data_IF_506923617582
#
_entry.id   IF_506923617582
#
_cell.length_a   1.000
_cell.length_b   1.000
_cell.length_c   1.000
_cell.angle_alpha   90.00
_cell.angle_beta   90.00
_cell.angle_gamma   90.00
#
_symmetry.space_group_name_H-M   'P 1'
#
loop_
_entity.id
_entity.type
_entity.pdbx_description
1 polymer ?
#
# COMPACT_ATOMS: atom_id res chain seq x y z
N UNK A 1 9.81 -23.22 -12.26
CA UNK A 1 9.36 -23.11 -10.82
C UNK A 1 7.85 -22.19 -10.85
N UNK A 2 6.47 -22.21 -11.37
CA UNK A 2 5.61 -21.01 -11.12
C UNK A 2 5.80 -20.46 -9.09
N UNK A 3 5.95 -19.59 -9.03
CA UNK A 3 5.57 -18.70 -7.51
C UNK A 3 4.17 -19.03 -7.67
N UNK A 4 3.81 -19.94 -6.85
CA UNK A 4 2.39 -19.87 -6.23
C UNK A 4 1.81 -18.27 -6.02
N UNK A 5 0.99 -17.94 -6.75
CA UNK A 5 0.57 -16.31 -6.46
C UNK A 5 -0.10 -16.46 -5.12
N UNK A 6 0.09 -15.69 -3.61
CA UNK A 6 -0.57 -15.50 -2.62
C UNK A 6 -1.95 -15.37 -2.84
N UNK A 7 -2.99 -16.25 -2.27
CA UNK A 7 -4.33 -15.48 -2.11
C UNK A 7 -4.72 -16.06 -0.91
N UNK A 8 -5.25 -14.96 -0.69
CA UNK A 8 -6.41 -14.66 0.84
C UNK A 8 -8.05 -14.82 0.84
N UNK A 9 -8.39 -15.64 1.30
CA UNK A 9 -10.43 -16.00 0.98
C UNK A 9 -10.75 -14.83 1.64
N UNK A 10 -12.17 -14.99 0.99
CA UNK A 10 -13.16 -13.66 1.34
C UNK A 10 -13.12 -13.54 2.81
N UNK A 11 -13.38 -14.59 3.01
CA UNK A 11 -13.94 -15.00 4.82
C UNK A 11 -12.99 -14.27 5.45
N UNK A 12 -11.87 -14.69 5.57
CA UNK A 12 -10.41 -13.89 6.30
C UNK A 12 -10.20 -12.29 6.02
N UNK A 13 -10.74 -11.56 4.65
CA UNK A 13 -10.76 -10.60 4.01
C UNK A 13 -11.85 -9.80 4.79
N UNK A 14 -13.40 -10.59 5.13
CA UNK A 14 -14.39 -9.88 5.61
C UNK A 14 -14.22 -9.68 7.25
N UNK A 15 -13.39 -10.70 7.81
CA UNK A 15 -12.66 -10.27 9.59
C UNK A 15 -11.62 -9.29 9.10
N UNK A 16 -11.28 -9.02 8.35
CA UNK A 16 -10.03 -8.28 8.27
C UNK A 16 -11.31 -6.84 8.19
N UNK A 17 -11.94 -6.71 7.79
CA UNK A 17 -12.97 -5.68 7.30
C UNK A 17 -13.43 -4.88 8.66
N UNK A 18 -14.08 -6.27 9.31
CA UNK A 18 -15.00 -5.97 10.39
C UNK A 18 -13.86 -5.84 11.74
N UNK A 19 -12.47 -6.14 12.04
CA UNK A 19 -11.45 -5.94 12.65
C UNK A 19 -11.24 -4.51 12.87
N UNK A 20 -11.40 -3.62 11.48
CA UNK A 20 -11.14 -2.26 11.46
C UNK A 20 -12.23 -1.26 11.11
N UNK A 21 -13.43 -2.10 11.15
CA UNK A 21 -14.42 -1.36 11.19
C UNK A 21 -14.86 -0.41 9.68
N UNK A 22 -14.35 -1.06 8.90
CA UNK A 22 -14.87 -1.14 7.57
C UNK A 22 -16.12 -1.66 6.89
N UNK A 23 -17.05 -1.41 6.01
CA UNK A 23 -17.87 -1.69 4.69
C UNK A 23 -17.56 -3.57 5.06
N UNK A 24 -18.76 -3.93 4.71
CA UNK A 24 -18.75 -5.47 3.95
C UNK A 24 -18.08 -5.74 3.17
N UNK A 25 -17.35 -7.02 3.06
CA UNK A 25 -16.35 -7.25 1.58
C UNK A 25 -18.19 -7.26 0.76
N UNK A 26 -17.63 -7.02 -0.49
CA UNK A 26 -18.22 -6.95 -1.85
C UNK A 26 -17.05 -7.67 -3.13
N UNK A 27 -15.75 -7.10 -3.11
CA UNK A 27 -15.24 -7.43 -3.96
C UNK A 27 -13.55 -7.31 -3.12
N UNK A 28 -13.02 -8.19 -3.90
CA UNK A 28 -11.61 -8.56 -3.49
C UNK A 28 -10.56 -8.58 -4.60
N UNK A 29 -10.12 -7.94 -5.36
CA UNK A 29 -9.05 -8.51 -6.45
C UNK A 29 -7.47 -8.20 -6.52
N UNK A 30 -6.70 -9.20 -6.90
CA UNK A 30 -5.37 -9.21 -6.70
C UNK A 30 -4.68 -7.97 -7.17
N UNK A 31 -3.89 -7.10 -6.86
CA UNK A 31 -3.24 -6.32 -7.42
C UNK A 31 -1.86 -6.83 -8.48
N UNK A 32 -1.94 -6.33 -9.54
CA UNK A 32 -0.54 -6.95 -10.02
C UNK A 32 0.80 -6.31 -10.12
N UNK A 33 0.88 -5.30 -8.79
CA UNK A 33 1.70 -4.45 -8.11
C UNK A 33 2.49 -4.88 -7.43
N UNK A 34 3.67 -4.87 -7.00
CA UNK A 34 4.54 -5.54 -5.88
C UNK A 34 5.18 -6.76 -5.63
N UNK A 35 6.28 -6.64 -5.97
CA UNK A 35 7.01 -7.85 -6.46
C UNK A 35 7.20 -8.30 -4.54
N UNK A 36 7.22 -7.59 -3.90
CA UNK A 36 7.54 -8.08 -2.28
C UNK A 36 6.55 -8.57 -1.63
N UNK A 37 5.34 -7.90 -1.37
CA UNK A 37 4.15 -8.14 -0.63
C UNK A 37 2.71 -8.32 -1.29
N UNK A 38 1.74 -9.29 -1.28
CA UNK A 38 0.99 -9.03 -2.16
C UNK A 38 0.02 -8.12 -1.66
N UNK A 39 -1.03 -7.41 -2.58
CA UNK A 39 -1.09 -6.33 -2.56
C UNK A 39 -2.94 -6.73 -3.14
N UNK A 40 -4.22 -6.53 -2.64
CA UNK A 40 -5.40 -6.82 -2.91
C UNK A 40 -6.13 -5.33 -2.99
N UNK A 41 -7.04 -5.15 -4.13
CA UNK A 41 -7.93 -3.89 -3.86
C UNK A 41 -9.08 -4.71 -3.45
N UNK A 42 -10.03 -3.91 -2.27
CA UNK A 42 -10.75 -4.42 -1.44
C UNK A 42 -11.98 -3.27 -2.06
N UNK A 43 -13.05 -3.74 -2.20
CA UNK A 43 -14.47 -2.96 -2.47
C UNK A 43 -13.94 -1.66 -3.48
N UNK A 44 -12.70 -2.06 -3.85
CA UNK A 44 -12.81 -0.73 -4.99
C UNK A 44 -12.13 0.45 -4.49
N UNK A 45 -12.03 0.40 -2.66
CA UNK A 45 -11.88 1.46 -1.79
C UNK A 45 -10.57 1.15 -0.78
N UNK A 46 -10.25 0.23 -0.58
CA UNK A 46 -9.01 -0.18 0.08
C UNK A 46 -7.45 -1.22 -0.78
N UNK A 47 -6.84 -0.84 0.04
CA UNK A 47 -5.64 -1.65 -0.39
C UNK A 47 -5.05 -2.21 0.80
N UNK A 48 -5.69 -4.09 0.98
CA UNK A 48 -5.12 -4.63 1.75
C UNK A 48 -3.39 -5.29 1.34
N UNK A 49 -2.60 -5.32 2.32
CA UNK A 49 -1.17 -5.51 1.74
C UNK A 49 -0.85 -6.65 2.93
N UNK A 50 -0.20 -8.02 2.41
CA UNK A 50 0.32 -8.99 3.46
C UNK A 50 1.80 -8.43 3.69
N UNK A 51 2.20 -8.96 4.64
CA UNK A 51 4.20 -9.45 4.90
C UNK A 51 4.62 -10.60 4.46
N UNK A 52 4.71 -10.84 3.04
CA UNK A 52 5.55 -12.22 2.77
C UNK A 52 6.99 -12.68 3.09
N UNK A 53 7.51 -11.26 4.10
CA UNK A 53 8.56 -11.26 4.02
C UNK A 53 9.39 -12.17 5.05
N UNK A 54 9.07 -13.26 5.34
CA UNK A 54 9.24 -14.50 6.02
C UNK A 54 10.66 -15.11 5.93
N UNK A 55 11.54 -14.57 4.74
CA UNK A 55 12.74 -14.85 4.23
C UNK A 55 13.62 -13.76 4.76
N UNK A 56 13.09 -12.73 5.70
CA UNK A 56 13.65 -11.34 5.97
C UNK A 56 13.90 -11.86 7.31
N UNK A 57 13.56 -12.53 8.15
CA UNK A 57 13.38 -12.92 9.59
C UNK A 57 14.93 -12.63 10.33
N UNK A 58 14.91 -11.77 11.38
CA UNK A 58 16.31 -11.81 12.29
C UNK A 58 16.99 -10.75 11.20
N UNK A 59 16.29 -10.12 10.26
CA UNK A 59 17.03 -8.85 9.63
C UNK A 59 16.98 -7.62 10.06
N UNK A 60 17.62 -7.26 11.27
CA UNK A 60 17.48 -5.73 11.84
C UNK A 60 16.12 -5.21 11.46
N UNK A 61 15.29 -4.46 12.03
CA UNK A 61 14.24 -3.58 11.71
C UNK A 61 13.25 -3.82 10.71
N UNK A 62 13.90 -5.16 9.91
CA UNK A 62 12.82 -5.64 8.52
C UNK A 62 11.00 -6.14 9.76
N UNK A 63 11.40 -6.59 11.08
CA UNK A 63 10.19 -6.90 11.85
C UNK A 63 9.22 -5.76 11.77
N UNK A 64 9.33 -4.28 11.43
CA UNK A 64 8.56 -3.04 11.43
C UNK A 64 8.37 -2.10 10.28
N UNK A 65 8.43 -2.80 9.55
CA UNK A 65 8.07 -2.28 8.25
C UNK A 65 6.76 -1.71 7.88
N UNK A 66 5.72 -2.05 8.54
CA UNK A 66 4.30 -1.98 8.20
C UNK A 66 3.95 -0.90 9.47
N UNK A 67 4.89 -1.34 10.46
CA UNK A 67 4.92 -0.03 11.40
C UNK A 67 5.29 1.01 10.76
N UNK A 68 6.63 1.26 10.53
CA UNK A 68 7.06 2.81 9.90
C UNK A 68 5.91 2.68 8.80
N UNK A 69 5.57 2.19 8.17
CA UNK A 69 4.49 2.86 7.00
C UNK A 69 3.61 2.99 7.24
N UNK A 70 2.87 2.79 8.36
CA UNK A 70 1.35 3.80 8.98
C UNK A 70 2.12 4.57 9.72
N UNK A 71 2.89 4.72 10.33
CA UNK A 71 3.50 5.92 10.78
C UNK A 71 3.82 7.17 9.87
N UNK A 72 4.39 6.78 8.90
CA UNK A 72 5.05 7.75 7.35
C UNK A 72 3.12 8.39 6.73
N UNK A 73 2.19 7.07 6.39
CA UNK A 73 1.00 7.60 6.37
C UNK A 73 0.22 8.67 7.22
N UNK A 74 0.49 8.82 8.42
CA UNK A 74 -0.49 9.70 9.27
C UNK A 74 0.94 11.04 9.20
N UNK A 75 1.85 10.45 9.21
CA UNK A 75 3.18 11.97 9.30
C UNK A 75 3.00 12.80 7.81
N UNK A 76 2.91 12.20 6.65
CA UNK A 76 3.34 13.40 5.36
C UNK A 76 1.92 13.64 4.77
N UNK A 77 0.88 13.63 4.92
CA UNK A 77 -0.29 14.30 5.21
C UNK A 77 -0.49 15.80 5.53
N UNK A 78 0.11 15.43 7.37
CA UNK A 78 0.13 16.84 7.72
C UNK A 78 1.23 17.80 7.41
N UNK A 79 2.51 17.63 6.22
CA UNK A 79 3.18 18.31 5.38
C UNK A 79 2.70 18.08 3.95
N UNK A 80 1.67 18.09 3.81
CA UNK A 80 0.81 18.25 2.58
C UNK A 80 1.00 17.16 1.60
N UNK A 81 1.89 15.59 2.03
CA UNK A 81 1.92 15.50 1.13
C UNK A 81 1.55 14.36 0.85
N UNK A 82 0.31 14.09 -0.39
CA UNK A 82 -0.36 13.34 -0.55
C UNK A 82 -0.55 12.02 -0.57
N UNK A 83 -0.75 11.40 0.36
CA UNK A 83 -0.58 9.37 0.99
C UNK A 83 -2.05 8.58 1.34
N UNK A 84 -1.65 7.59 0.87
CA UNK A 84 -3.14 6.84 1.62
C UNK A 84 -2.86 7.00 3.16
N UNK A 85 -4.33 6.96 3.24
CA UNK A 85 -4.74 6.89 4.65
C UNK A 85 -4.60 5.05 5.09
N UNK A 86 -4.08 5.36 6.21
CA UNK A 86 -3.96 4.13 6.98
C UNK A 86 -5.11 3.90 8.04
N UNK A 87 -5.92 3.11 7.49
CA UNK A 87 -7.01 2.38 7.96
C UNK A 87 -6.58 1.28 9.05
N UNK A 88 -5.89 0.50 9.18
CA UNK A 88 -5.59 -0.62 9.96
C UNK A 88 -4.18 -1.38 9.81
N UNK A 89 -3.71 -1.23 10.59
CA UNK A 89 -2.45 -2.54 10.99
C UNK A 89 -2.50 -3.66 11.79
N UNK A 90 -2.00 -4.78 11.70
CA UNK A 90 -2.77 -6.38 12.39
C UNK A 90 -1.20 -6.71 12.11
N UNK A 91 -0.75 -6.98 13.88
CA UNK A 91 0.51 -7.18 13.92
C UNK A 91 0.14 -9.14 14.70
N UNK A 92 -1.10 -9.09 15.24
CA UNK A 92 -1.34 -10.09 16.16
C UNK A 92 -1.42 -11.23 15.59
N UNK A 93 -1.58 -11.62 14.08
CA UNK A 93 -2.00 -13.05 13.22
C UNK A 93 -3.18 -13.47 13.86
N UNK A 94 -3.92 -13.22 14.37
CA UNK A 94 -5.20 -13.49 14.80
C UNK A 94 -5.98 -14.13 13.35
N UNK A 95 -6.12 -13.58 12.51
CA UNK A 95 -7.06 -13.48 11.36
C UNK A 95 -6.65 -14.29 10.49
N UNK A 96 -4.92 -13.98 10.06
CA UNK A 96 -4.53 -14.39 9.01
C UNK A 96 -2.69 -14.92 9.47
N UNK A 97 -1.94 -16.09 9.08
CA UNK A 97 -0.16 -15.81 9.78
C UNK A 97 0.47 -14.96 9.58
N UNK A 98 0.10 -14.09 8.48
CA UNK A 98 1.21 -12.85 7.87
C UNK A 98 0.45 -11.23 9.11
N UNK A 99 1.50 -10.70 8.79
CA UNK A 99 1.01 -9.09 9.63
C UNK A 99 0.74 -8.37 8.28
N UNK A 100 -0.44 -7.69 8.25
CA UNK A 100 -1.15 -6.78 6.96
C UNK A 100 -1.26 -5.26 7.55
N UNK A 101 -1.58 -4.65 6.78
CA UNK A 101 -2.09 -3.26 6.64
C UNK A 101 -2.90 -2.70 5.63
N UNK A 102 -4.28 -2.08 6.23
CA UNK A 102 -5.11 -1.91 5.31
C UNK A 102 -5.23 -0.20 5.24
N UNK A 103 -5.11 -0.09 4.01
CA UNK A 103 -4.82 1.69 3.35
C UNK A 103 -6.12 2.30 2.37
N UNK A 104 -6.85 3.11 2.26
CA UNK A 104 -6.78 3.69 1.24
C UNK A 104 -6.60 3.78 -0.26
N UNK A 105 -7.09 3.54 -1.05
CA UNK A 105 -6.69 3.13 -2.34
C UNK A 105 -7.00 4.24 -2.67
N UNK A 106 -5.84 4.96 -3.88
CA UNK A 106 -5.58 5.91 -4.56
C UNK A 106 -5.90 5.95 -6.05
N UNK A 107 -6.91 6.40 -5.93
CA UNK A 107 -7.65 5.85 -8.11
C UNK A 107 -6.37 7.11 -8.60
N UNK A 108 -5.94 6.13 -9.74
CA UNK A 108 -5.26 6.69 -10.90
C UNK A 108 -3.99 5.22 -11.64
N UNK A 109 -3.20 5.68 -12.24
CA UNK A 109 -2.45 5.02 -13.56
C UNK A 109 -1.37 5.31 -12.64
N UNK A 110 -0.05 4.14 -12.85
CA UNK A 110 1.31 4.21 -12.58
C UNK A 110 2.12 5.68 -13.92
N UNK A 111 2.92 6.37 -13.40
CA UNK A 111 4.14 7.11 -13.93
C UNK A 111 4.11 6.74 -14.94
N UNK A 112 4.54 5.58 -14.79
CA UNK A 112 5.17 4.35 -16.17
C UNK A 112 4.31 3.99 -17.01
N UNK A 113 2.70 3.86 -16.52
CA UNK A 113 1.89 3.38 -17.91
C UNK A 113 1.30 4.79 -18.64
N UNK A 114 1.22 5.90 -17.80
CA UNK A 114 0.45 7.18 -18.53
C UNK A 114 1.28 8.12 -19.21
N UNK A 115 2.48 8.06 -18.62
CA UNK A 115 3.56 8.97 -18.78
C UNK A 115 3.89 9.15 -20.85
N UNK A 116 4.28 8.31 -21.74
CA UNK A 116 4.24 8.42 -22.70
C UNK A 116 2.92 8.90 -23.58
N UNK A 117 1.65 9.02 -22.85
CA UNK A 117 0.68 9.90 -23.15
C UNK A 117 -0.03 11.05 -22.82
N UNK A 118 1.08 11.58 -22.22
CA UNK A 118 0.61 12.84 -21.32
C UNK A 118 1.32 13.99 -22.68
N UNK A 119 1.26 15.02 -23.00
CA UNK A 119 1.67 16.27 -23.24
C UNK A 119 3.25 16.34 -23.40
N UNK A 120 4.12 17.09 -24.05
CA UNK A 120 4.83 17.31 -23.58
C UNK A 120 5.41 18.38 -22.52
N UNK A 121 4.59 19.38 -22.23
CA UNK A 121 5.01 20.40 -21.02
C UNK A 121 4.52 19.29 -19.97
N UNK A 122 3.76 18.93 -19.95
CA UNK A 122 3.23 17.93 -18.75
C UNK A 122 4.13 17.03 -18.49
N UNK A 123 4.70 16.31 -19.40
CA UNK A 123 6.26 15.42 -19.55
C UNK A 123 6.92 16.05 -18.65
N UNK A 124 7.54 17.32 -19.38
CA UNK A 124 8.17 18.09 -18.60
C UNK A 124 8.26 18.47 -17.03
N UNK A 125 7.37 18.69 -16.80
CA UNK A 125 6.83 19.30 -15.31
C UNK A 125 6.88 18.26 -14.24
N UNK A 126 6.46 17.22 -14.60
CA UNK A 126 6.62 15.79 -14.24
C UNK A 126 8.10 15.63 -14.23
N UNK A 127 8.61 15.38 -15.28
CA UNK A 127 10.03 15.34 -14.90
C UNK A 127 11.36 15.88 -13.91
N UNK A 128 11.11 17.40 -14.06
CA UNK A 128 11.54 18.35 -12.98
C UNK A 128 10.88 18.24 -11.45
N UNK A 129 9.55 18.02 -11.21
CA UNK A 129 9.33 17.71 -9.90
C UNK A 129 9.85 16.13 -9.53
N UNK A 130 9.90 15.12 -10.36
CA UNK A 130 10.56 14.29 -9.71
C UNK A 130 11.78 14.30 -9.55
N UNK A 131 12.77 15.07 -10.09
CA UNK A 131 14.08 15.67 -9.65
C UNK A 131 14.94 16.60 -9.09
N UNK A 132 13.65 16.95 -8.57
CA UNK A 132 13.88 17.71 -6.82
C UNK A 132 13.11 17.20 -5.95
N UNK A 133 14.43 17.30 -5.02
CA UNK A 133 14.42 17.22 -3.59
C UNK A 133 13.31 18.56 -3.02
N UNK A 134 12.17 17.77 -2.69
CA UNK A 134 11.00 18.80 -1.86
C UNK A 134 11.18 18.83 -0.47
N UNK A 135 13.01 20.13 -0.22
CA UNK A 135 13.22 20.59 0.35
C UNK A 135 13.59 21.90 -0.14
N UNK A 136 12.35 22.79 0.12
CA UNK A 136 12.30 23.76 -0.10
C UNK A 136 11.28 24.70 0.83
N UNK A 137 11.84 25.35 1.94
CA UNK A 137 11.23 26.54 3.01
C UNK A 137 10.29 25.95 3.41
N UNK A 138 10.10 26.17 4.60
CA UNK A 138 8.78 26.73 5.51
C UNK A 138 9.93 26.55 6.67
N UNK A 139 10.21 27.65 6.99
CA UNK A 139 10.86 28.34 8.94
C UNK A 139 10.91 26.87 9.68
#
# INVERSE_FOLDING_TARGET
MMKEQYSISNDSTGLILVKHDLEELTSSVPLKAGLINPAFLINGRYVLRVDKSEHLKGVKGHDTRFEREAFLYNLLPKRGIPTPICLGLDNSREIIPEKYIVVSYIPGISLSDGFKNLDEETQHKLSFLSSTPFFKNTF
#
